data_IF_647732517573
#
_entry.id   IF_647732517573
#
_cell.length_a   1.000
_cell.length_b   1.000
_cell.length_c   1.000
_cell.angle_alpha   90.00
_cell.angle_beta   90.00
_cell.angle_gamma   90.00
#
_symmetry.space_group_name_H-M   'P 1'
#
loop_
_entity.id
_entity.type
_entity.pdbx_description
1 polymer ?
#
# COMPACT_ATOMS: atom_id res chain seq x y z
N UNK A 1 -3.43 -0.95 -3.06
CA UNK A 1 -3.71 0.27 -3.30
C UNK A 1 -3.38 1.53 -2.35
N UNK A 2 -3.20 2.27 -2.78
CA UNK A 2 -2.91 3.59 -1.56
C UNK A 2 -4.56 4.06 -1.88
N UNK A 3 -4.48 4.87 -0.84
CA UNK A 3 -5.94 5.28 -0.06
C UNK A 3 -6.42 5.98 -1.02
N UNK A 4 -6.08 6.69 -1.99
CA UNK A 4 -6.54 7.46 -3.10
C UNK A 4 -7.43 6.45 -4.50
N UNK A 5 -6.63 5.26 -4.50
CA UNK A 5 -7.17 4.46 -5.35
C UNK A 5 -8.19 3.62 -4.95
N UNK A 6 -7.92 3.95 -3.62
CA UNK A 6 -9.31 2.87 -2.83
C UNK A 6 -10.16 3.63 -3.05
N UNK A 7 -10.74 4.65 -2.78
CA UNK A 7 -11.68 5.39 -2.37
C UNK A 7 -12.42 5.88 -4.28
N UNK A 8 -11.43 5.54 -5.04
CA UNK A 8 -11.90 6.01 -6.58
C UNK A 8 -12.46 4.41 -6.97
N UNK A 9 -11.89 3.67 -6.70
CA UNK A 9 -12.42 2.00 -6.82
C UNK A 9 -14.01 1.89 -6.27
N UNK A 10 -13.89 2.57 -4.88
CA UNK A 10 -15.35 2.32 -4.15
C UNK A 10 -16.47 3.41 -5.02
N UNK A 11 -16.30 4.46 -5.33
CA UNK A 11 -17.19 4.90 -6.46
C UNK A 11 -17.29 4.16 -7.49
N UNK A 12 -16.38 3.96 -8.27
CA UNK A 12 -16.74 2.99 -9.72
C UNK A 12 -17.50 1.83 -9.27
N UNK A 13 -17.51 0.94 -8.17
CA UNK A 13 -18.06 -0.45 -7.68
C UNK A 13 -19.78 0.15 -7.16
N UNK A 14 -19.82 1.20 -6.50
CA UNK A 14 -21.04 1.70 -6.29
C UNK A 14 -22.20 2.65 -7.05
N UNK A 15 -21.11 2.67 -8.66
CA UNK A 15 -22.17 2.90 -9.70
C UNK A 15 -22.94 2.00 -9.98
N UNK A 16 -22.02 0.53 -9.85
CA UNK A 16 -22.38 -0.63 -10.41
C UNK A 16 -24.29 -1.15 -10.17
N UNK A 17 -24.43 -0.79 -8.68
CA UNK A 17 -25.87 -1.27 -8.21
C UNK A 17 -25.55 -2.32 -7.95
N UNK A 18 -24.88 -2.72 -6.98
CA UNK A 18 -24.80 -4.31 -6.92
C UNK A 18 -25.21 -4.65 -5.76
N UNK A 19 -26.10 -5.51 -5.08
CA UNK A 19 -26.93 -6.26 -4.64
C UNK A 19 -26.27 -6.16 -3.09
N UNK A 20 -26.64 -5.81 -2.31
CA UNK A 20 -26.57 -5.34 -0.89
C UNK A 20 -26.16 -6.54 -0.47
N UNK A 21 -24.43 -6.41 0.28
CA UNK A 21 -23.90 -7.93 0.64
C UNK A 21 -23.10 -8.63 -0.60
N UNK A 22 -22.67 -8.23 -1.82
CA UNK A 22 -22.34 -8.85 -2.90
C UNK A 22 -20.84 -8.47 -2.78
N UNK A 23 -20.74 -7.18 -2.28
CA UNK A 23 -19.72 -6.68 -2.36
C UNK A 23 -18.77 -6.55 -0.83
N UNK A 24 -17.78 -7.13 -0.90
CA UNK A 24 -17.34 -7.24 0.41
C UNK A 24 -15.78 -6.50 -0.03
N UNK A 25 -15.08 -5.62 1.36
CA UNK A 25 -14.04 -5.38 0.76
C UNK A 25 -12.62 -5.72 2.32
N UNK A 26 -11.89 -6.21 1.91
CA UNK A 26 -10.89 -6.87 2.33
C UNK A 26 -9.67 -5.96 2.91
N UNK A 27 -9.34 -5.16 4.06
CA UNK A 27 -7.96 -4.97 4.44
C UNK A 27 -6.89 -5.64 3.88
N UNK A 28 -6.30 -6.33 3.33
CA UNK A 28 -5.32 -7.02 3.72
C UNK A 28 -3.71 -6.88 3.94
N UNK A 29 -3.19 -7.73 4.87
CA UNK A 29 -1.49 -7.32 4.85
C UNK A 29 -0.95 -7.85 3.61
N UNK A 30 -0.37 -6.87 2.93
CA UNK A 30 1.00 -6.90 1.95
C UNK A 30 2.07 -7.14 2.73
N UNK A 31 3.31 -7.44 2.26
CA UNK A 31 4.46 -7.40 1.96
C UNK A 31 4.56 -5.74 1.24
N UNK A 32 5.47 -4.92 2.28
CA UNK A 32 6.11 -4.07 1.61
C UNK A 32 7.22 -3.98 1.45
N UNK A 33 7.93 -2.50 0.98
CA UNK A 33 9.19 -2.20 0.83
C UNK A 33 9.46 -0.74 1.42
N UNK A 34 10.13 -0.82 3.02
CA UNK A 34 10.07 -0.14 4.01
C UNK A 34 11.80 0.99 3.50
N UNK A 35 11.63 2.17 2.82
CA UNK A 35 12.13 2.61 2.91
C UNK A 35 12.47 3.79 3.87
N UNK A 36 13.59 3.47 5.22
CA UNK A 36 13.79 4.03 6.39
C UNK A 36 15.06 4.41 6.45
N UNK A 37 15.83 4.95 7.52
CA UNK A 37 16.95 5.38 8.50
C UNK A 37 16.49 4.64 9.39
N UNK A 38 17.66 3.71 9.77
CA UNK A 38 17.45 2.86 11.23
C UNK A 38 17.08 3.97 12.42
N UNK A 39 16.93 3.06 13.35
CA UNK A 39 16.83 3.62 14.57
C UNK A 39 17.54 4.72 15.22
N UNK A 40 17.68 5.93 15.63
CA UNK A 40 18.97 6.38 15.92
C UNK A 40 19.15 7.01 17.34
N UNK A 41 20.22 6.52 18.50
CA UNK A 41 20.56 6.52 19.70
C UNK A 41 19.62 7.33 20.40
N UNK A 42 18.67 8.55 19.90
CA UNK A 42 18.31 10.08 20.44
C UNK A 42 17.19 10.22 20.03
N UNK A 43 16.05 11.23 20.32
CA UNK A 43 15.34 12.01 19.71
C UNK A 43 16.16 13.05 19.18
N UNK A 44 17.20 13.35 19.75
CA UNK A 44 18.00 14.96 19.42
C UNK A 44 18.78 14.29 18.18
N UNK A 45 18.93 12.90 18.07
CA UNK A 45 20.43 12.61 17.03
C UNK A 45 18.87 12.37 15.89
N UNK A 46 17.95 12.00 15.94
CA UNK A 46 16.76 12.06 15.08
C UNK A 46 16.43 13.36 14.28
N UNK A 47 16.48 14.33 15.25
CA UNK A 47 15.88 15.94 14.49
C UNK A 47 17.23 16.37 14.18
N UNK A 48 18.17 16.18 14.64
CA UNK A 48 19.77 16.73 13.99
C UNK A 48 19.81 15.64 12.48
N UNK A 49 19.13 14.60 12.50
CA UNK A 49 19.37 13.88 10.69
C UNK A 49 18.17 14.22 9.71
N UNK A 50 16.70 15.16 10.52
CA UNK A 50 15.78 15.44 9.84
C UNK A 50 16.14 16.85 9.23
N UNK A 51 16.91 17.53 10.16
CA UNK A 51 17.34 19.06 9.65
C UNK A 51 18.70 18.30 8.41
N UNK A 52 19.41 17.69 8.42
CA UNK A 52 20.16 17.07 7.43
C UNK A 52 19.27 16.61 6.76
N UNK A 53 18.29 15.90 6.40
CA UNK A 53 17.42 15.74 5.41
C UNK A 53 16.87 16.78 4.72
N UNK A 54 16.58 17.44 5.15
CA UNK A 54 15.68 18.88 5.25
C UNK A 54 17.22 19.88 4.06
N UNK A 55 17.97 20.27 4.53
CA UNK A 55 19.26 20.35 4.03
C UNK A 55 19.60 20.18 2.71
N UNK A 56 19.62 18.62 2.41
CA UNK A 56 19.60 17.59 1.38
C UNK A 56 18.18 17.66 0.28
N UNK A 57 17.33 18.96 0.53
CA UNK A 57 16.33 19.32 -0.46
C UNK A 57 15.15 17.53 -0.22
N UNK A 58 15.27 17.22 0.54
CA UNK A 58 14.36 15.78 0.97
C UNK A 58 13.55 16.72 1.54
N UNK A 59 12.04 16.86 1.23
CA UNK A 59 10.91 16.79 2.52
C UNK A 59 9.83 15.85 2.90
N UNK A 60 10.01 15.01 1.66
CA UNK A 60 9.12 13.37 2.09
C UNK A 60 9.53 12.58 3.22
N UNK A 61 9.99 13.04 4.53
CA UNK A 61 10.26 12.38 5.63
C UNK A 61 9.35 12.30 6.44
N UNK A 62 9.38 11.35 7.38
CA UNK A 62 8.44 11.01 8.68
C UNK A 62 8.99 10.57 9.85
N UNK A 63 9.38 11.36 10.98
CA UNK A 63 9.73 10.52 11.88
C UNK A 63 9.12 9.48 12.77
N UNK A 64 9.23 8.23 12.54
CA UNK A 64 8.46 7.16 13.17
C UNK A 64 8.10 7.26 14.77
N UNK A 65 6.74 6.96 15.25
CA UNK A 65 6.84 7.13 16.86
C UNK A 65 6.51 5.82 17.00
N UNK A 66 5.96 5.41 16.15
CA UNK A 66 5.87 3.79 16.19
C UNK A 66 6.60 2.50 16.95
N UNK A 67 6.56 2.12 18.18
CA UNK A 67 7.37 1.46 19.02
C UNK A 67 7.58 -0.10 18.07
N UNK A 68 6.81 -0.58 17.04
CA UNK A 68 7.29 -1.54 16.54
C UNK A 68 8.05 -1.88 15.30
N UNK A 69 8.07 -0.24 14.62
CA UNK A 69 8.92 0.06 13.66
C UNK A 69 10.35 0.50 14.16
N UNK A 70 10.31 0.84 15.24
CA UNK A 70 11.61 1.25 15.79
C UNK A 70 11.57 2.84 16.35
N UNK A 71 11.72 3.19 17.66
CA UNK A 71 11.80 4.06 18.14
C UNK A 71 13.16 5.04 17.85
N UNK A 72 12.41 6.69 17.05
CA UNK A 72 13.67 7.42 16.54
C UNK A 72 14.13 7.00 14.98
N UNK A 73 13.40 5.73 14.43
CA UNK A 73 13.41 5.58 13.05
C UNK A 73 12.97 6.85 12.05
N UNK A 74 13.91 6.95 10.97
CA UNK A 74 12.89 8.21 9.77
C UNK A 74 12.56 7.87 8.74
N UNK A 75 11.18 7.49 8.62
CA UNK A 75 10.33 6.68 7.41
C UNK A 75 10.51 7.77 6.34
N UNK A 76 11.03 7.27 5.35
CA UNK A 76 11.58 7.78 4.03
C UNK A 76 10.41 7.49 2.90
N UNK A 77 9.72 6.60 2.93
CA UNK A 77 8.18 6.06 2.27
C UNK A 77 8.20 4.66 2.40
N UNK A 78 6.90 4.07 2.16
CA UNK A 78 6.56 2.58 2.11
C UNK A 78 6.34 2.75 0.48
N UNK A 79 6.58 1.60 0.32
CA UNK A 79 6.44 1.37 -1.20
C UNK A 79 5.66 0.04 -1.35
N UNK A 80 4.68 -0.37 -2.11
CA UNK A 80 4.20 -1.59 -2.41
C UNK A 80 5.06 -2.97 -3.50
N UNK A 81 6.14 -2.27 -3.95
CA UNK A 81 6.95 -2.91 -4.61
C UNK A 81 8.49 -2.36 -4.65
N UNK A 82 9.83 -3.31 -5.25
CA UNK A 82 10.42 -3.52 -4.79
C UNK A 82 11.43 -1.98 -5.60
N UNK A 83 11.46 -2.55 -6.83
CA UNK A 83 11.73 -1.24 -8.29
C UNK A 83 11.40 0.18 -7.57
N UNK A 84 10.36 0.16 -6.97
CA UNK A 84 9.44 1.96 -6.51
C UNK A 84 10.56 2.04 -5.09
N UNK A 85 10.58 0.95 -4.04
CA UNK A 85 11.63 1.32 -3.41
C UNK A 85 12.95 1.91 -3.83
N UNK A 86 13.69 0.91 -4.56
CA UNK A 86 14.63 1.30 -5.07
C UNK A 86 15.13 2.29 -6.05
N UNK A 87 14.35 2.99 -6.80
CA UNK A 87 14.28 4.22 -7.46
C UNK A 87 14.26 4.93 -6.27
N UNK A 88 12.89 5.10 -5.21
CA UNK A 88 13.44 6.08 -4.27
C UNK A 88 14.76 5.88 -3.58
N UNK A 89 15.20 4.38 -2.99
CA UNK A 89 16.58 4.93 -2.87
C UNK A 89 17.67 5.20 -3.57
N UNK A 90 17.88 5.41 -4.70
CA UNK A 90 18.65 5.76 -5.98
C UNK A 90 18.78 7.10 -5.48
N UNK A 91 17.25 7.90 -5.68
CA UNK A 91 17.36 9.04 -5.78
C UNK A 91 17.44 9.47 -4.77
N UNK A 92 17.90 9.23 -3.15
CA UNK A 92 17.73 9.62 -1.65
C UNK A 92 19.34 9.50 -2.12
N UNK A 93 19.55 8.46 -2.48
CA UNK A 93 21.81 8.41 -3.12
C UNK A 93 21.96 9.25 -3.38
N UNK A 94 21.54 9.73 -4.50
CA UNK A 94 22.03 10.91 -5.36
C UNK A 94 21.87 12.39 -4.79
N UNK A 95 20.68 12.47 -4.34
CA UNK A 95 20.72 13.84 -3.02
C UNK A 95 21.31 13.46 -1.42
N UNK A 96 22.79 12.64 -1.72
CA UNK A 96 23.51 12.39 -0.45
C UNK A 96 23.02 11.83 0.84
N UNK A 97 21.60 11.53 0.95
CA UNK A 97 20.98 10.54 1.73
C UNK A 97 21.55 8.97 1.88
N UNK A 98 22.51 8.99 1.89
CA UNK A 98 23.67 7.47 2.18
C UNK A 98 22.75 6.49 3.27
N UNK A 99 22.46 6.82 4.52
CA UNK A 99 21.68 6.67 5.79
C UNK A 99 20.64 5.80 4.67
N UNK A 100 20.09 5.81 4.40
CA UNK A 100 18.48 5.15 3.82
C UNK A 100 18.84 4.07 3.20
N UNK A 101 18.28 3.18 4.14
CA UNK A 101 17.88 1.18 3.57
C UNK A 101 16.94 1.34 3.51
N UNK A 102 16.29 0.50 2.56
CA UNK A 102 15.39 -0.38 2.33
C UNK A 102 15.05 -1.91 3.23
N UNK A 103 14.15 -2.20 3.58
CA UNK A 103 13.76 -3.65 4.22
C UNK A 103 12.25 -4.02 3.69
N UNK A 104 12.06 -5.34 3.08
CA UNK A 104 11.04 -5.86 3.01
C UNK A 104 10.08 -5.70 4.05
N UNK A 105 9.11 -5.85 4.21
CA UNK A 105 8.17 -5.82 6.05
C UNK A 105 6.61 -6.18 5.41
N UNK A 106 6.01 -7.48 6.20
CA UNK A 106 5.14 -7.65 6.18
C UNK A 106 4.08 -6.98 6.75
N UNK A 107 2.94 -6.62 5.90
CA UNK A 107 1.94 -5.54 6.85
C UNK A 107 2.04 -4.20 7.16
N UNK A 108 3.54 -4.07 6.42
CA UNK A 108 3.59 -2.42 6.37
C UNK A 108 2.75 -1.47 5.34
N UNK A 109 2.65 -2.35 4.02
CA UNK A 109 1.29 -1.74 3.44
C UNK A 109 0.05 -2.88 3.20
N UNK A 110 -1.05 -1.82 3.53
CA UNK A 110 -2.36 -2.36 3.88
C UNK A 110 -2.38 -2.20 2.17
N UNK A 111 -2.95 -3.14 1.49
CA UNK A 111 -3.90 -3.49 0.57
C UNK A 111 -5.41 -3.58 0.57
N UNK A 112 -6.27 -2.56 -0.17
CA UNK A 112 -7.97 -3.04 -0.15
C UNK A 112 -7.77 -4.15 -1.31
N UNK A 113 -8.17 -5.30 -0.83
CA UNK A 113 -9.33 -6.37 -1.90
C UNK A 113 -10.37 -6.17 -1.46
N UNK A 114 -11.11 -5.83 -2.80
CA UNK A 114 -12.68 -6.31 -3.29
C UNK A 114 -12.66 -7.43 -4.02
N UNK A 115 -14.09 -7.81 -3.40
CA UNK A 115 -14.70 -9.48 -3.47
C UNK A 115 -15.72 -9.31 -4.07
N UNK A 116 -16.03 -9.45 -5.34
CA UNK A 116 -17.83 -9.57 -6.07
C UNK A 116 -18.32 -10.74 -5.81
N UNK A 117 -19.02 -10.92 -4.84
CA UNK A 117 -20.09 -12.00 -4.95
C UNK A 117 -21.07 -12.55 -6.08
N UNK A 118 -20.56 -13.86 -7.15
CA UNK A 118 -21.75 -13.75 -8.00
C UNK A 118 -22.09 -12.73 -9.08
N UNK A 119 -20.93 -12.12 -9.43
CA UNK A 119 -21.24 -10.77 -10.73
C UNK A 119 -22.11 -11.65 -12.19
N UNK A 120 -22.90 -10.98 -12.14
CA UNK A 120 -23.88 -11.55 -13.98
C UNK A 120 -22.90 -11.08 -14.81
N UNK A 121 -23.27 -11.69 -15.92
CA UNK A 121 -22.81 -10.93 -17.33
C UNK A 121 -22.08 -9.59 -17.43
N UNK A 122 -23.32 -8.89 -17.14
CA UNK A 122 -23.19 -7.41 -17.16
C UNK A 122 -22.27 -6.63 -15.98
N UNK A 123 -22.18 -7.22 -14.73
CA UNK A 123 -21.18 -6.72 -14.19
C UNK A 123 -19.96 -7.30 -14.14
N UNK A 124 -19.52 -8.06 -14.87
CA UNK A 124 -18.37 -8.85 -15.45
C UNK A 124 -17.81 -7.64 -16.49
N UNK A 125 -18.64 -7.86 -17.52
CA UNK A 125 -18.62 -6.75 -18.51
C UNK A 125 -17.87 -5.32 -17.71
N UNK A 126 -18.85 -4.80 -16.85
CA UNK A 126 -18.79 -3.62 -16.17
C UNK A 126 -16.95 -3.19 -15.59
N UNK A 127 -17.13 -4.37 -14.60
CA UNK A 127 -15.85 -4.68 -13.80
C UNK A 127 -14.22 -4.48 -14.42
N UNK A 128 -14.51 -5.42 -15.85
CA UNK A 128 -13.26 -5.55 -16.46
C UNK A 128 -12.96 -4.07 -16.83
N UNK A 129 -13.89 -3.08 -17.73
CA UNK A 129 -14.04 -1.96 -17.94
C UNK A 129 -13.29 -0.64 -16.64
N UNK A 130 -13.89 -1.23 -15.72
CA UNK A 130 -13.31 -0.52 -14.39
C UNK A 130 -11.94 -0.88 -14.40
N UNK A 131 -11.63 -2.06 -14.10
CA UNK A 131 -10.27 -2.76 -14.05
C UNK A 131 -8.86 -1.96 -15.17
N UNK A 132 -9.88 -1.74 -16.45
CA UNK A 132 -8.54 -1.25 -17.15
C UNK A 132 -8.27 0.13 -17.19
N UNK A 133 -9.09 0.70 -15.90
CA UNK A 133 -8.73 2.12 -15.19
C UNK A 133 -8.17 2.15 -14.21
N UNK A 134 -7.91 0.87 -13.66
CA UNK A 134 -7.15 1.17 -12.25
C UNK A 134 -5.77 -0.06 -12.79
N UNK A 135 -4.65 0.48 -13.16
CA UNK A 135 -3.32 -0.47 -13.78
C UNK A 135 -2.36 -1.22 -12.77
N UNK A 136 -3.18 -0.68 -11.02
CA UNK A 136 -2.73 -1.21 -10.13
C UNK A 136 -3.02 -1.90 -9.41
N UNK A 137 -4.21 -2.35 -9.75
CA UNK A 137 -5.71 -2.98 -9.23
C UNK A 137 -5.28 -4.68 -9.76
N UNK A 138 -4.85 -5.43 -9.21
CA UNK A 138 -5.09 -6.80 -9.28
C UNK A 138 -6.93 -7.11 -8.97
N UNK A 139 -8.05 -6.70 -9.43
CA UNK A 139 -9.05 -7.33 -9.29
C UNK A 139 -8.95 -8.62 -9.85
N UNK A 140 -9.51 -9.78 -9.08
CA UNK A 140 -9.15 -11.31 -9.84
C UNK A 140 -10.44 -11.70 -9.09
N UNK A 141 -11.40 -11.69 -10.79
CA UNK A 141 -12.62 -12.05 -10.60
C UNK A 141 -12.41 -13.72 -10.53
N UNK A 142 -12.51 -14.12 -8.80
CA UNK A 142 -12.25 -15.55 -8.52
C UNK A 142 -13.83 -16.36 -8.28
N UNK A 143 -14.52 -17.55 -8.74
CA UNK A 143 -15.15 -18.17 -8.41
C UNK A 143 -15.60 -18.17 -6.94
N UNK A 144 -16.37 -18.01 -6.29
CA UNK A 144 -16.39 -18.17 -4.38
C UNK A 144 -16.11 -19.35 -3.90
N UNK A 145 -15.05 -19.71 -3.28
CA UNK A 145 -15.60 -21.63 -2.79
C UNK A 145 -16.49 -21.83 -2.38
N UNK A 146 -16.91 -22.84 -3.55
CA UNK A 146 -18.79 -22.75 -2.82
C UNK A 146 -18.60 -22.91 -1.39
N UNK A 147 -19.39 -22.61 -0.51
CA UNK A 147 -19.90 -23.19 0.48
C UNK A 147 -19.95 -24.31 -0.15
N UNK A 148 -19.78 -25.61 0.70
CA UNK A 148 -20.25 -27.06 0.52
C UNK A 148 -21.85 -27.33 0.94
N UNK A 149 -22.37 -26.88 0.21
CA UNK A 149 -24.10 -27.31 0.84
C UNK A 149 -23.72 -28.79 -0.01
N UNK A 150 -23.44 -29.87 0.81
CA UNK A 150 -23.11 -31.14 -0.03
C UNK A 150 -24.54 -31.48 1.06
N UNK A 151 -25.60 -31.26 0.60
CA UNK A 151 -26.78 -31.82 0.80
C UNK A 151 -26.66 -33.27 0.70
N UNK A 152 -26.90 -34.35 1.84
CA UNK A 152 -26.63 -35.82 2.17
C UNK A 152 -27.36 -36.22 3.34
#
# INVERSE_FOLDING_TARGET
MAGADVARADAALASLELPAGSMQRVAVDATGYWVHIPPLKSKAEMDKKLGELTAFGIADFSPVQDPNLGRYAISLGIFSTEDAAQGRLATLKEKGVRSAVMEPREGIVKQARFFVREPGADVVAKLAEIQQGFPGSLIKAGRCPATDDTKG
#
